data_IF_694842256325
#
_entry.id   IF_694842256325
#
_cell.length_a   1.000
_cell.length_b   1.000
_cell.length_c   1.000
_cell.angle_alpha   90.00
_cell.angle_beta   90.00
_cell.angle_gamma   90.00
#
_symmetry.space_group_name_H-M   'P 1'
#
loop_
_entity.id
_entity.type
_entity.pdbx_description
1 polymer ?
#
# COMPACT_ATOMS: atom_id res chain seq x y z
N UNK A 1 4.45 -21.78 14.41
CA UNK A 1 2.84 -21.26 15.07
C UNK A 1 2.19 -20.26 14.12
N UNK A 2 1.68 -20.58 13.05
CA UNK A 2 0.70 -19.79 12.15
C UNK A 2 -0.64 -18.89 13.06
N UNK A 3 0.14 -17.68 13.73
CA UNK A 3 -1.33 -16.97 14.26
C UNK A 3 -2.35 -17.00 13.15
N UNK A 4 -3.55 -17.34 13.10
CA UNK A 4 -4.58 -17.42 12.56
C UNK A 4 -5.49 -16.03 12.66
N UNK A 5 -5.42 -15.16 11.87
CA UNK A 5 -5.75 -14.05 11.96
C UNK A 5 -7.07 -13.50 12.56
N UNK A 6 -7.46 -12.09 13.08
CA UNK A 6 -8.63 -11.87 13.63
C UNK A 6 -9.63 -11.77 12.68
N UNK A 7 -10.55 -12.48 13.09
CA UNK A 7 -11.93 -12.06 12.00
C UNK A 7 -12.68 -11.19 11.61
N UNK A 8 -12.05 -10.10 12.49
CA UNK A 8 -12.40 -8.62 12.42
C UNK A 8 -11.78 -7.94 10.99
N UNK A 9 -10.46 -8.66 10.73
CA UNK A 9 -9.39 -8.05 9.76
C UNK A 9 -9.87 -9.18 8.45
N UNK A 10 -10.52 -9.95 8.18
CA UNK A 10 -10.00 -10.35 7.28
C UNK A 10 -11.68 -10.10 6.23
N UNK A 11 -10.89 -10.36 4.81
CA UNK A 11 -12.87 -9.73 3.94
C UNK A 11 -12.24 -10.64 2.67
N UNK A 12 -13.99 -10.41 2.05
CA UNK A 12 -13.71 -11.27 0.45
C UNK A 12 -13.29 -10.86 -0.59
N UNK A 13 -13.13 -11.00 -1.24
CA UNK A 13 -12.63 -10.54 -2.67
C UNK A 13 -14.22 -11.05 -3.72
N UNK A 14 -14.23 -10.12 -4.44
CA UNK A 14 -15.09 -10.65 -5.47
C UNK A 14 -14.79 -11.93 -6.04
N UNK A 15 -13.78 -12.32 -6.47
CA UNK A 15 -13.37 -14.16 -6.74
C UNK A 15 -13.68 -15.13 -5.95
N UNK A 16 -14.05 -14.43 -4.51
CA UNK A 16 -14.25 -15.65 -3.26
C UNK A 16 -13.46 -16.14 -2.11
N UNK A 17 -12.27 -15.38 -2.87
CA UNK A 17 -11.29 -15.70 -1.46
C UNK A 17 -11.07 -14.72 -0.64
N UNK A 18 -10.54 -14.78 0.21
CA UNK A 18 -10.19 -14.65 1.80
C UNK A 18 -8.83 -14.23 1.89
N UNK A 19 -9.08 -12.65 2.33
CA UNK A 19 -7.53 -11.69 2.57
C UNK A 19 -7.46 -11.10 3.80
N UNK A 20 -6.66 -11.55 4.42
CA UNK A 20 -6.19 -11.02 5.88
C UNK A 20 -5.14 -9.63 5.53
N UNK A 21 -5.69 -8.73 5.41
CA UNK A 21 -4.83 -7.27 5.57
C UNK A 21 -3.77 -7.37 6.67
N UNK A 22 -3.76 -7.69 7.59
CA UNK A 22 -2.77 -7.04 8.69
C UNK A 22 -1.60 -8.36 8.21
N UNK A 23 -2.32 -9.47 7.85
CA UNK A 23 -0.84 -10.44 7.71
C UNK A 23 -0.59 -9.85 6.20
N UNK A 24 -0.70 -9.30 5.18
CA UNK A 24 -0.26 -8.93 3.84
C UNK A 24 0.56 -7.52 3.98
N UNK A 25 0.10 -6.55 5.28
CA UNK A 25 0.57 -5.22 5.91
C UNK A 25 1.75 -5.91 6.42
N UNK A 26 2.10 -6.77 7.32
CA UNK A 26 3.02 -7.55 7.81
C UNK A 26 4.08 -8.29 7.14
N UNK A 27 3.92 -8.57 6.16
CA UNK A 27 4.20 -9.36 5.01
C UNK A 27 5.35 -8.39 4.17
N UNK A 28 4.64 -7.17 3.76
CA UNK A 28 4.95 -5.81 2.85
C UNK A 28 5.93 -5.01 3.85
N UNK A 29 5.36 -4.73 5.26
CA UNK A 29 6.30 -3.89 5.88
C UNK A 29 7.65 -4.67 5.93
N UNK A 30 8.11 -5.38 5.50
CA UNK A 30 9.65 -5.77 5.86
C UNK A 30 10.59 -5.56 4.61
N UNK A 31 9.69 -4.98 3.64
CA UNK A 31 10.51 -4.12 2.96
C UNK A 31 10.99 -2.75 3.29
N UNK A 32 12.61 -2.78 3.03
CA UNK A 32 13.22 -1.96 3.85
C UNK A 32 13.19 -0.52 2.85
N UNK A 33 12.52 -0.76 1.42
CA UNK A 33 11.65 0.80 1.05
C UNK A 33 10.83 1.52 1.18
N UNK A 34 10.27 0.97 2.37
CA UNK A 34 8.74 1.50 3.05
C UNK A 34 8.86 1.75 4.59
N UNK A 35 8.60 2.49 4.68
CA UNK A 35 8.86 2.71 6.48
C UNK A 35 7.35 2.55 7.01
N UNK A 36 5.94 2.97 6.36
CA UNK A 36 4.95 2.28 6.82
C UNK A 36 3.78 1.86 5.46
N UNK A 37 2.62 0.91 5.97
CA UNK A 37 2.30 0.42 4.76
C UNK A 37 0.76 0.18 5.08
N UNK A 38 -0.36 0.68 4.25
CA UNK A 38 -1.18 0.26 4.60
C UNK A 38 -2.28 -0.09 3.48
N UNK A 39 -2.93 -1.49 3.73
CA UNK A 39 -3.60 -1.97 2.53
C UNK A 39 -5.20 -2.04 2.27
N UNK A 40 -5.48 -1.59 1.26
CA UNK A 40 -7.54 -1.68 1.16
C UNK A 40 -7.90 -2.25 0.36
N UNK A 41 -8.76 -3.18 0.73
CA UNK A 41 -9.57 -3.88 -0.55
C UNK A 41 -10.80 -4.09 -0.21
N UNK A 42 -11.41 -3.87 -1.14
CA UNK A 42 -13.15 -4.00 -1.04
C UNK A 42 -13.90 -5.90 -1.52
N UNK A 43 -14.63 -6.00 -1.20
CA UNK A 43 -15.45 -6.83 -2.07
C UNK A 43 -16.05 -6.91 -3.18
N UNK A 44 -15.82 -5.75 -3.54
CA UNK A 44 -16.33 -5.06 -4.99
C UNK A 44 -15.46 -5.31 -6.09
N UNK A 45 -13.97 -5.42 -5.79
CA UNK A 45 -12.79 -5.49 -6.58
C UNK A 45 -12.37 -6.94 -6.24
N UNK A 46 -11.72 -7.48 -7.25
CA UNK A 46 -10.81 -8.59 -7.53
C UNK A 46 -9.27 -8.45 -7.24
N UNK A 47 -8.75 -6.99 -6.45
CA UNK A 47 -7.25 -6.54 -6.37
C UNK A 47 -7.23 -5.57 -5.25
N UNK A 48 -6.05 -5.85 -4.80
CA UNK A 48 -5.97 -4.81 -3.20
C UNK A 48 -4.99 -3.40 -3.63
N UNK A 49 -5.32 -2.47 -3.43
CA UNK A 49 -4.77 -1.07 -3.71
C UNK A 49 -4.02 -0.90 -1.94
N UNK A 50 -2.69 -0.13 -2.11
CA UNK A 50 -2.23 0.04 -1.10
C UNK A 50 -1.87 1.80 -0.91
N UNK A 51 -1.73 2.12 0.21
CA UNK A 51 -1.00 3.46 0.80
C UNK A 51 -0.02 2.90 1.46
N UNK A 52 1.59 3.43 1.23
CA UNK A 52 2.42 3.27 1.53
C UNK A 52 3.47 4.60 1.38
N UNK A 53 3.87 4.87 2.55
CA UNK A 53 5.14 5.47 3.45
C UNK A 53 6.35 5.31 3.03
N UNK A 54 7.11 5.66 1.31
CA UNK A 54 8.20 5.49 0.94
C UNK A 54 9.26 6.31 2.17
N UNK A 55 10.08 5.15 2.15
CA UNK A 55 11.62 5.33 3.26
C UNK A 55 11.97 7.12 2.21
N UNK A 56 12.61 8.28 2.81
CA UNK A 56 12.77 8.75 2.31
C UNK A 56 14.48 8.60 1.74
N UNK A 57 14.90 8.66 2.06
CA UNK A 57 16.39 7.56 1.49
C UNK A 57 16.37 6.47 0.32
N UNK A 58 15.45 5.68 0.46
CA UNK A 58 15.75 4.94 -0.76
C UNK A 58 14.72 5.46 -1.75
N UNK A 59 13.83 6.28 -1.60
CA UNK A 59 13.04 7.57 -2.87
C UNK A 59 14.45 8.02 -3.40
N UNK A 60 14.91 8.71 -2.68
CA UNK A 60 16.61 9.77 -2.82
C UNK A 60 17.12 9.32 -3.86
N UNK A 61 17.76 7.93 -2.87
CA UNK A 61 18.79 7.02 -3.62
C UNK A 61 18.15 6.61 -5.12
N UNK A 62 17.15 6.11 -5.53
CA UNK A 62 16.57 5.81 -6.57
C UNK A 62 15.97 6.74 -7.49
N UNK A 63 15.96 8.03 -6.76
CA UNK A 63 15.65 9.45 -7.59
C UNK A 63 17.23 9.89 -8.13
N UNK A 64 18.23 9.93 -7.36
CA UNK A 64 19.74 10.18 -8.06
C UNK A 64 20.09 9.26 -9.33
N UNK A 65 19.11 7.56 -9.19
CA UNK A 65 20.10 7.04 -9.90
C UNK A 65 19.04 6.96 -11.26
N UNK A 66 17.72 7.69 -11.39
CA UNK A 66 16.97 7.60 -12.48
C UNK A 66 16.87 9.62 -12.91
N UNK A 67 17.94 10.04 -12.25
CA UNK A 67 17.44 11.32 -12.98
C UNK A 67 16.80 12.29 -12.52
N UNK A 68 16.14 11.92 -11.55
CA UNK A 68 14.69 12.42 -11.33
C UNK A 68 14.90 13.89 -10.02
N UNK A 69 15.06 14.94 -10.49
CA UNK A 69 15.17 16.18 -9.62
C UNK A 69 14.01 16.50 -8.94
N UNK A 70 13.50 16.66 -7.70
CA UNK A 70 12.28 17.45 -6.95
C UNK A 70 12.26 16.95 -5.60
N UNK A 71 11.83 17.67 -4.96
CA UNK A 71 11.42 17.44 -3.61
C UNK A 71 10.50 16.06 -3.12
N UNK A 72 11.17 15.68 -2.04
CA UNK A 72 10.35 14.21 -1.42
C UNK A 72 8.90 14.23 -1.76
N UNK A 73 7.96 14.85 -1.80
CA UNK A 73 6.73 15.37 -2.06
C UNK A 73 5.99 15.07 -3.54
N UNK A 74 6.84 15.92 -4.32
CA UNK A 74 6.72 15.64 -5.88
C UNK A 74 7.39 14.50 -6.43
N UNK A 75 8.11 13.64 -5.82
CA UNK A 75 8.90 12.23 -6.27
C UNK A 75 7.26 10.85 -5.59
N UNK A 76 6.91 11.57 -4.47
CA UNK A 76 5.88 10.64 -4.30
C UNK A 76 4.60 10.66 -5.45
N UNK A 77 4.68 11.99 -6.19
CA UNK A 77 3.91 12.31 -7.03
C UNK A 77 3.91 11.82 -7.96
N UNK A 78 5.36 11.39 -8.63
CA UNK A 78 5.74 10.80 -9.68
C UNK A 78 5.39 9.84 -9.98
N UNK A 79 4.98 9.06 -11.05
CA UNK A 79 4.32 7.47 -11.29
C UNK A 79 5.70 6.87 -11.75
N UNK A 80 6.77 6.80 -12.08
CA UNK A 80 8.15 6.34 -11.64
C UNK A 80 8.27 5.30 -10.50
N UNK A 81 8.42 6.85 -9.39
CA UNK A 81 8.56 6.65 -8.39
C UNK A 81 7.65 5.48 -7.48
N UNK A 82 6.16 5.74 -7.87
CA UNK A 82 4.98 4.82 -7.41
C UNK A 82 5.22 3.41 -8.01
N UNK A 83 5.70 3.44 -9.04
CA UNK A 83 6.06 1.98 -10.31
C UNK A 83 7.42 1.08 -9.54
N UNK A 84 8.04 1.85 -8.90
CA UNK A 84 9.35 1.78 -8.46
C UNK A 84 9.33 1.25 -7.54
N UNK A 85 8.13 1.54 -6.24
CA UNK A 85 7.88 1.03 -4.63
C UNK A 85 7.11 -0.25 -4.90
N UNK A 86 6.08 -0.21 -6.01
CA UNK A 86 5.28 -1.60 -6.52
C UNK A 86 5.88 -2.57 -6.93
N UNK A 87 7.09 -2.27 -7.75
CA UNK A 87 8.02 -3.73 -7.92
C UNK A 87 8.82 -4.48 -7.20
N UNK A 88 9.42 -3.04 -5.90
CA UNK A 88 9.93 -3.50 -4.68
C UNK A 88 9.03 -4.04 -3.82
N UNK A 89 7.64 -3.79 -3.29
CA UNK A 89 6.88 -4.42 -2.93
C UNK A 89 6.53 -5.87 -3.41
N UNK A 90 6.30 -5.56 -4.74
CA UNK A 90 5.87 -7.21 -5.46
C UNK A 90 6.89 -8.42 -5.67
N UNK A 91 8.57 -8.07 -5.33
CA UNK A 91 9.32 -8.26 -5.20
C UNK A 91 9.63 -8.98 -3.82
N UNK A 92 8.89 -8.45 -2.83
CA UNK A 92 8.95 -8.92 -1.27
C UNK A 92 7.53 -10.15 -1.12
N UNK A 93 6.55 -9.89 -2.32
CA UNK A 93 5.14 -10.21 -2.73
C UNK A 93 5.53 -11.90 -3.01
N UNK A 94 7.31 -11.81 -3.68
CA UNK A 94 7.35 -13.32 -4.16
C UNK A 94 8.54 -14.05 -3.16
N UNK A 95 8.78 -13.02 -2.56
CA UNK A 95 9.47 -14.03 -1.45
C UNK A 95 8.74 -14.71 -0.32
N UNK A 96 7.58 -14.10 -0.07
CA UNK A 96 6.74 -14.73 1.07
C UNK A 96 5.31 -15.36 0.27
N UNK A 97 5.39 -15.89 -0.84
CA UNK A 97 4.58 -16.81 -1.56
C UNK A 97 3.43 -16.46 -1.68
N UNK A 98 2.91 -15.29 -1.59
CA UNK A 98 2.01 -14.52 -2.04
C UNK A 98 0.91 -14.88 -2.94
N UNK A 99 0.07 -15.42 -2.93
CA UNK A 99 -0.81 -15.81 -3.88
C UNK A 99 -1.17 -14.45 -5.23
N UNK A 100 -1.77 -14.61 -6.63
CA UNK A 100 -1.81 -13.37 -7.18
C UNK A 100 -2.67 -12.98 -7.05
N UNK A 101 -3.75 -12.90 -5.93
CA UNK A 101 -4.88 -12.15 -5.69
C UNK A 101 -4.75 -11.13 -4.48
N UNK A 102 -3.07 -11.76 -4.12
CA UNK A 102 -3.18 -11.05 -2.50
C UNK A 102 -2.01 -9.63 -3.52
N UNK A 103 -1.69 -10.00 -4.25
CA UNK A 103 -0.85 -8.99 -5.25
C UNK A 103 -1.15 -7.39 -5.25
N UNK A 104 -0.47 -5.96 -5.35
CA UNK A 104 -0.79 -5.22 -4.96
C UNK A 104 -1.05 -4.55 -6.61
N UNK A 105 -2.19 -4.24 -6.78
CA UNK A 105 -2.48 -3.56 -8.25
C UNK A 105 -2.05 -2.06 -8.34
N UNK A 106 -2.23 -1.08 -7.30
CA UNK A 106 -1.50 -0.12 -7.88
C UNK A 106 -1.38 0.59 -5.57
N UNK A 107 -0.52 1.47 -6.00
CA UNK A 107 0.19 2.02 -4.98
C UNK A 107 -0.09 3.69 -4.83
N UNK A 108 -0.53 4.11 -3.46
CA UNK A 108 -0.23 5.34 -3.21
C UNK A 108 1.25 5.90 -2.45
N UNK A 109 1.98 6.73 -3.04
CA UNK A 109 3.06 7.25 -1.90
C UNK A 109 2.59 8.11 -1.15
N UNK A 110 2.26 8.47 -0.04
CA UNK A 110 2.39 9.20 1.11
C UNK A 110 3.65 9.77 1.77
N UNK A 111 3.69 11.05 1.21
CA UNK A 111 5.01 11.82 1.65
C UNK A 111 5.08 12.06 3.33
N UNK A 112 3.92 12.09 3.85
CA UNK A 112 3.49 12.38 5.49
C UNK A 112 3.42 11.17 6.02
N UNK A 113 4.22 10.54 7.09
CA UNK A 113 4.07 9.62 8.49
C UNK A 113 2.64 9.32 8.78
N UNK A 114 1.86 8.31 8.60
CA UNK A 114 0.77 8.01 9.98
C UNK A 114 1.08 8.43 11.01
N UNK A 115 0.20 9.58 11.18
CA UNK A 115 0.35 10.49 12.52
C UNK A 115 -0.70 9.60 13.38
N UNK A 116 -0.60 10.01 15.07
CA UNK A 116 -2.02 10.04 15.85
C UNK A 116 -2.68 11.33 15.86
N UNK A 117 -1.67 12.36 15.79
CA UNK A 117 -3.01 14.00 15.31
C UNK A 117 -3.72 13.85 14.59
N UNK A 118 -3.46 13.35 13.21
CA UNK A 118 -4.00 13.26 11.98
C UNK A 118 -5.25 12.30 12.43
N UNK A 119 -5.16 11.68 13.24
CA UNK A 119 -6.44 10.37 13.84
C UNK A 119 -6.48 9.15 12.79
N UNK A 120 -4.65 9.02 12.28
CA UNK A 120 -4.54 8.17 11.09
C UNK A 120 -4.54 6.51 12.37
N UNK A 121 -3.53 7.16 12.95
CA UNK A 121 -3.26 6.08 14.56
C UNK A 121 -3.89 6.17 15.91
N UNK A 122 -4.83 5.08 16.62
CA UNK A 122 -4.41 4.83 17.34
C UNK A 122 -2.92 5.42 18.73
N UNK A 123 -3.22 5.51 19.97
CA UNK A 123 -1.64 5.59 20.30
C UNK A 123 -0.79 4.41 20.80
N UNK A 124 -1.75 3.57 20.43
CA UNK A 124 -0.78 2.18 20.53
C UNK A 124 -0.65 1.45 18.72
N UNK A 125 -0.30 2.82 18.25
CA UNK A 125 -0.23 2.53 16.63
C UNK A 125 -0.73 1.51 15.60
N UNK A 126 -2.05 1.50 16.27
CA UNK A 126 -3.19 0.32 15.18
C UNK A 126 -3.77 1.78 14.32
N UNK A 127 -4.27 0.89 12.83
CA UNK A 127 -4.43 1.63 11.88
C UNK A 127 -5.69 2.29 12.05
N UNK A 128 -6.65 2.88 12.41
CA UNK A 128 -7.92 3.75 12.15
C UNK A 128 -8.49 3.72 10.83
N UNK A 129 -8.62 2.24 10.35
CA UNK A 129 -8.99 1.80 8.51
C UNK A 129 -10.20 2.66 8.55
N UNK A 130 -10.95 2.76 9.29
CA UNK A 130 -12.49 3.84 8.46
C UNK A 130 -12.04 5.29 8.77
N UNK A 131 -11.16 5.85 9.36
CA UNK A 131 -10.84 7.29 9.33
C UNK A 131 -9.75 7.34 8.06
N UNK A 132 -8.80 6.72 7.74
CA UNK A 132 -8.24 6.31 6.65
C UNK A 132 -8.75 6.48 5.52
N UNK A 133 -9.28 5.45 5.30
CA UNK A 133 -10.90 5.66 4.57
C UNK A 133 -11.29 6.70 3.98
N UNK A 134 -12.00 7.20 5.17
CA UNK A 134 -12.98 8.67 4.60
C UNK A 134 -11.87 9.61 4.44
N UNK A 135 -10.24 9.54 4.56
CA UNK A 135 -9.43 10.30 4.26
C UNK A 135 -8.77 10.33 2.79
N UNK A 136 -8.44 8.92 2.52
CA UNK A 136 -7.91 8.63 1.55
C UNK A 136 -8.49 7.93 0.35
N UNK A 137 -10.06 8.15 0.06
CA UNK A 137 -11.50 7.65 -0.20
C UNK A 137 -11.47 8.33 -1.65
N UNK A 138 -11.31 9.80 -1.60
CA UNK A 138 -10.89 10.13 -3.13
C UNK A 138 -9.73 9.75 -3.91
N UNK A 139 -8.34 9.44 -3.29
CA UNK A 139 -7.18 8.75 -3.64
C UNK A 139 -7.33 7.03 -4.07
N UNK A 140 -8.32 6.51 -3.95
CA UNK A 140 -8.81 4.73 -3.57
C UNK A 140 -9.45 4.81 -4.63
N UNK A 141 -10.52 5.73 -5.09
CA UNK A 141 -11.35 5.81 -5.57
C UNK A 141 -10.51 5.84 -7.45
N UNK A 142 -9.84 7.21 -7.31
CA UNK A 142 -8.90 7.53 -8.36
C UNK A 142 -7.81 6.68 -8.97
N UNK A 143 -7.72 5.46 -7.92
CA UNK A 143 -6.21 4.74 -7.85
C UNK A 143 -7.29 3.22 -8.62
N UNK A 144 -8.51 2.92 -8.49
CA UNK A 144 -9.05 1.84 -8.48
C UNK A 144 -9.13 1.99 -10.14
N UNK A 145 -9.97 3.54 -10.17
CA UNK A 145 -10.35 3.40 -11.92
C UNK A 145 -8.73 3.64 -12.53
N UNK A 146 -8.00 4.29 -12.13
CA UNK A 146 -6.96 4.05 -13.29
C UNK A 146 -6.42 2.75 -13.37
N UNK A 147 -6.44 1.80 -12.13
CA UNK A 147 -6.15 0.62 -11.93
C UNK A 147 -7.17 -0.39 -13.11
N UNK A 148 -8.56 0.13 -12.96
CA UNK A 148 -9.35 -0.69 -14.22
C UNK A 148 -8.99 0.28 -15.89
N UNK A 149 -9.13 1.53 -15.88
CA UNK A 149 -9.11 1.76 -17.14
C UNK A 149 -7.75 1.62 -17.48
N UNK A 150 -6.41 0.70 -16.97
CA UNK A 150 -5.46 0.87 -17.71
C UNK A 150 -5.63 -0.72 -18.90
N UNK A 151 -6.73 -1.47 -18.84
CA UNK A 151 -7.27 -2.11 -20.35
C UNK A 151 -7.68 -1.65 -20.81
N UNK A 152 -6.74 -1.09 -22.09
CA UNK A 152 -6.53 -0.41 -23.48
C UNK A 152 -5.40 -0.63 -23.81
#
# INVERSE_FOLDING_TARGET
MKIIDRKKNIFKLSQGEYIAVESIESAYSQCPTVTSIWVYGNSFESFLLVVVIPERKALEEWAGKNHQTGDFKSLCENFKARKYILDELNSTDQKHQLRGFEMLKAVHLEPTPFDIERNFITPIFKFKRPQLLKYYKDCIDRLYNEAKGSKV
#
